data_IF_060790967842
#
_entry.id   IF_060790967842
#
_cell.length_a   1.000
_cell.length_b   1.000
_cell.length_c   1.000
_cell.angle_alpha   90.00
_cell.angle_beta   90.00
_cell.angle_gamma   90.00
#
_symmetry.space_group_name_H-M   'P 1'
#
loop_
_entity.id
_entity.type
_entity.pdbx_description
1 polymer ?
#
# COMPACT_ATOMS: atom_id res chain seq x y z
N UNK A 1 7.96 29.09 15.88
CA UNK A 1 6.96 28.46 15.11
C UNK A 1 7.15 27.66 14.18
N UNK A 2 7.89 27.66 13.71
CA UNK A 2 8.49 26.43 12.39
C UNK A 2 8.25 24.86 13.03
N UNK A 3 8.10 24.66 14.37
CA UNK A 3 7.94 23.02 14.26
C UNK A 3 6.60 22.24 14.10
N UNK A 4 5.52 23.09 14.44
CA UNK A 4 3.78 22.57 14.06
C UNK A 4 3.33 22.43 12.50
N UNK A 5 4.20 23.21 11.62
CA UNK A 5 4.04 22.83 10.40
C UNK A 5 4.66 21.77 9.44
N UNK A 6 5.96 21.52 9.97
CA UNK A 6 6.36 20.45 9.53
C UNK A 6 5.74 19.09 9.83
N UNK A 7 5.36 19.41 11.25
CA UNK A 7 4.80 18.02 11.89
C UNK A 7 3.35 17.66 11.46
N UNK A 8 2.44 19.02 11.14
CA UNK A 8 0.82 18.96 10.04
C UNK A 8 1.40 18.45 9.20
N UNK A 9 2.68 18.84 8.03
CA UNK A 9 2.70 18.58 6.50
C UNK A 9 3.30 16.81 6.69
N UNK A 10 4.16 16.47 7.42
CA UNK A 10 4.29 14.89 8.31
C UNK A 10 3.25 14.38 7.76
N UNK A 11 2.27 14.65 8.65
CA UNK A 11 1.35 13.67 9.11
C UNK A 11 0.30 13.60 8.10
N UNK A 12 0.31 14.81 7.25
CA UNK A 12 -0.87 15.07 5.81
C UNK A 12 -0.10 13.27 5.18
N UNK A 13 1.30 13.89 5.08
CA UNK A 13 1.89 12.72 4.16
C UNK A 13 1.66 11.48 4.55
N UNK A 14 1.96 10.95 5.75
CA UNK A 14 1.83 9.66 6.36
C UNK A 14 0.49 9.47 5.88
N UNK A 15 -0.72 10.02 6.05
CA UNK A 15 -2.47 10.11 5.65
C UNK A 15 -2.48 9.66 4.20
N UNK A 16 -1.79 10.28 3.39
CA UNK A 16 -2.78 9.91 2.24
C UNK A 16 -0.93 8.75 1.65
N UNK A 17 -0.48 8.99 1.92
CA UNK A 17 0.86 7.43 1.97
C UNK A 17 -0.03 6.19 2.04
N UNK A 18 -0.96 6.04 3.81
CA UNK A 18 -1.54 5.30 3.66
C UNK A 18 -2.74 5.00 3.29
N UNK A 19 -3.43 6.23 2.77
CA UNK A 19 -5.12 6.04 1.87
C UNK A 19 -4.54 5.63 1.24
N UNK A 20 -3.24 5.83 0.11
CA UNK A 20 -2.94 5.09 -1.13
C UNK A 20 -2.48 4.00 -0.89
N UNK A 21 -2.04 3.60 -0.28
CA UNK A 21 -1.18 2.14 0.19
C UNK A 21 -2.56 0.94 -0.02
N UNK A 22 -3.84 1.64 0.98
CA UNK A 22 -5.13 0.80 1.18
C UNK A 22 -5.64 1.05 -0.11
N UNK A 23 -5.66 2.13 -0.50
CA UNK A 23 -6.33 1.81 -1.86
C UNK A 23 -6.19 1.06 -3.07
N UNK A 24 -4.72 1.00 -2.98
CA UNK A 24 -4.13 0.18 -4.31
C UNK A 24 -4.18 -1.06 -3.67
N UNK A 25 -4.17 -1.59 -2.38
CA UNK A 25 -4.23 -2.90 -1.46
C UNK A 25 -5.78 -2.99 -1.97
N UNK A 26 -6.83 -2.44 -1.83
CA UNK A 26 -8.07 -2.78 -1.88
C UNK A 26 -7.99 -3.26 -3.65
N UNK A 27 -7.62 -2.50 -4.49
CA UNK A 27 -8.03 -2.91 -5.37
C UNK A 27 -6.86 -4.47 -5.92
N UNK A 28 -5.74 -4.17 -5.84
CA UNK A 28 -5.48 -5.86 -5.91
C UNK A 28 -6.23 -7.09 -5.56
N UNK A 29 -6.63 -6.87 -4.51
CA UNK A 29 -7.71 -7.88 -3.73
C UNK A 29 -8.99 -7.96 -3.98
N UNK A 30 -9.26 -6.46 -4.94
CA UNK A 30 -10.46 -6.89 -5.58
C UNK A 30 -10.75 -7.20 -7.07
N UNK A 31 -9.65 -7.36 -7.67
CA UNK A 31 -9.50 -7.67 -8.57
C UNK A 31 -9.23 -8.81 -8.59
N UNK A 32 -8.26 -9.36 -7.72
CA UNK A 32 -7.92 -11.20 -7.60
C UNK A 32 -8.95 -12.09 -7.00
N UNK A 33 -10.32 -10.85 -6.54
CA UNK A 33 -11.31 -11.86 -5.97
C UNK A 33 -12.43 -11.88 -7.34
N UNK A 34 -12.41 -11.09 -8.63
CA UNK A 34 -13.42 -11.00 -9.38
C UNK A 34 -12.69 -11.74 -10.09
N UNK A 35 -11.52 -12.47 -10.15
CA UNK A 35 -10.86 -13.19 -10.99
C UNK A 35 -11.10 -14.78 -10.62
N UNK A 36 -11.87 -14.59 -9.90
CA UNK A 36 -12.37 -15.64 -8.95
C UNK A 36 -11.16 -16.54 -7.89
N UNK A 37 -10.04 -15.80 -8.26
CA UNK A 37 -8.50 -16.32 -7.42
C UNK A 37 -9.16 -15.93 -5.98
N UNK A 38 -10.21 -16.70 -5.64
CA UNK A 38 -10.36 -16.63 -4.19
C UNK A 38 -9.45 -16.49 -2.75
N UNK A 39 -8.54 -18.11 -3.10
CA UNK A 39 -7.79 -17.99 -2.05
C UNK A 39 -6.39 -17.11 -1.98
N UNK A 40 -6.24 -16.83 -3.83
CA UNK A 40 -5.50 -15.42 -3.42
C UNK A 40 -5.65 -14.25 -3.07
N UNK A 41 -7.12 -13.83 -3.11
CA UNK A 41 -7.55 -12.47 -2.66
C UNK A 41 -7.52 -13.06 -0.88
N UNK A 42 -7.71 -13.83 -0.52
CA UNK A 42 -7.75 -13.76 0.87
C UNK A 42 -6.56 -13.96 1.42
N UNK A 43 -5.21 -14.17 0.80
CA UNK A 43 -4.20 -14.59 1.03
C UNK A 43 -3.27 -13.26 1.06
N UNK A 44 -3.83 -12.51 0.03
CA UNK A 44 -3.33 -10.86 -0.48
C UNK A 44 -4.15 -9.83 1.24
N UNK A 45 -5.07 -10.49 1.23
CA UNK A 45 -5.71 -9.81 2.11
C UNK A 45 -5.04 -9.69 3.77
N UNK A 46 -4.88 -10.79 3.91
CA UNK A 46 -4.21 -11.47 5.33
C UNK A 46 -2.87 -11.36 5.41
N UNK A 47 -2.30 -11.23 4.43
CA UNK A 47 -0.40 -10.63 4.01
C UNK A 47 -0.20 -9.35 3.21
N UNK A 48 -0.22 -8.61 3.98
CA UNK A 48 0.09 -7.34 3.15
C UNK A 48 1.35 -7.37 2.09
N UNK A 49 2.71 -7.97 2.55
CA UNK A 49 3.88 -8.47 1.77
C UNK A 49 3.45 -9.31 0.82
N UNK A 50 2.92 -10.24 1.04
CA UNK A 50 2.09 -11.22 -0.03
C UNK A 50 1.40 -10.83 -1.41
N UNK A 51 0.44 -9.19 -0.92
CA UNK A 51 0.32 -8.88 -2.49
C UNK A 51 1.37 -8.39 -3.40
N UNK A 52 2.12 -8.37 -2.82
CA UNK A 52 3.43 -8.15 -4.18
C UNK A 52 3.55 -9.17 -4.92
N UNK A 53 3.41 -9.81 -4.15
CA UNK A 53 4.10 -11.31 -5.01
C UNK A 53 2.73 -11.58 -5.85
N UNK A 54 1.62 -12.09 -5.12
CA UNK A 54 0.10 -12.31 -5.68
C UNK A 54 -0.42 -10.92 -7.16
N UNK A 55 0.27 -9.59 -7.02
CA UNK A 55 -0.11 -9.29 -8.24
C UNK A 55 0.79 -9.09 -9.36
N UNK A 56 1.95 -9.51 -8.71
CA UNK A 56 2.86 -10.06 -9.73
C UNK A 56 2.56 -11.17 -10.59
N UNK A 57 2.24 -12.03 -9.71
CA UNK A 57 1.92 -13.64 -10.17
C UNK A 57 0.12 -13.61 -11.19
N UNK A 58 -0.52 -12.28 -10.45
CA UNK A 58 -2.43 -12.02 -11.66
C UNK A 58 -1.48 -11.84 -12.40
N UNK A 59 -0.44 -11.06 -13.24
CA UNK A 59 -0.47 -10.12 -14.50
C UNK A 59 -0.80 -8.74 -14.13
N UNK A 60 -0.56 -8.28 -12.41
CA UNK A 60 -0.49 -6.87 -12.25
C UNK A 60 0.51 -6.26 -11.77
N UNK A 61 1.55 -6.13 -12.42
CA UNK A 61 3.12 -5.39 -12.17
C UNK A 61 3.01 -4.22 -11.90
N UNK A 62 2.24 -3.53 -12.54
CA UNK A 62 2.24 -2.01 -12.46
C UNK A 62 1.45 -1.76 -11.00
N UNK A 63 0.56 -2.52 -10.40
CA UNK A 63 0.24 -2.26 -9.13
C UNK A 63 0.62 -3.04 -8.17
N UNK A 64 1.46 -3.87 -8.67
CA UNK A 64 2.37 -4.37 -7.32
C UNK A 64 3.56 -3.41 -7.33
N UNK A 65 4.19 -2.72 -8.34
CA UNK A 65 5.14 -1.90 -8.24
C UNK A 65 4.75 -0.55 -7.39
N UNK A 66 3.60 0.02 -7.77
CA UNK A 66 2.80 1.11 -6.69
C UNK A 66 2.60 0.68 -5.28
N UNK A 67 1.99 -0.75 -4.84
CA UNK A 67 2.19 -0.91 -3.76
C UNK A 67 3.37 -0.86 -2.97
N UNK A 68 4.10 -1.51 -3.86
CA UNK A 68 6.05 -1.16 -3.34
C UNK A 68 6.18 -0.11 -2.65
N UNK A 69 6.47 0.91 -3.45
CA UNK A 69 6.97 2.22 -3.86
C UNK A 69 5.81 2.76 -2.80
N UNK A 70 4.80 2.64 -2.42
CA UNK A 70 4.12 3.45 -1.37
C UNK A 70 4.13 2.85 -0.25
N UNK A 71 4.37 1.61 0.22
CA UNK A 71 4.92 1.52 1.44
C UNK A 71 6.26 1.31 1.90
N UNK A 72 7.10 1.90 0.93
CA UNK A 72 8.45 1.61 1.15
C UNK A 72 8.41 3.57 1.71
N UNK A 73 7.79 4.26 0.99
CA UNK A 73 7.34 5.73 1.26
C UNK A 73 7.19 5.70 2.26
N UNK A 74 5.89 5.05 2.94
CA UNK A 74 5.12 4.90 4.07
C UNK A 74 6.49 4.35 5.31
N UNK A 75 6.99 3.54 4.89
CA UNK A 75 8.29 3.30 6.20
C UNK A 75 9.15 4.37 6.28
N UNK A 76 9.49 5.12 5.19
CA UNK A 76 10.58 6.09 5.05
C UNK A 76 9.77 7.67 5.94
N UNK A 77 8.16 7.63 5.59
CA UNK A 77 7.27 8.86 6.38
C UNK A 77 7.21 8.31 8.02
N UNK A 78 7.40 7.21 8.03
CA UNK A 78 7.08 6.46 9.76
C UNK A 78 8.20 6.85 10.16
N UNK A 79 9.99 6.37 9.67
CA UNK A 79 11.12 6.86 10.22
C UNK A 79 11.10 7.93 10.59
N UNK A 80 10.68 8.81 9.33
CA UNK A 80 11.13 10.34 9.82
C UNK A 80 10.31 11.08 10.97
N UNK A 81 9.30 10.73 11.44
CA UNK A 81 7.92 11.18 12.16
C UNK A 81 7.89 10.48 13.35
N UNK A 82 8.87 9.93 13.68
CA UNK A 82 9.42 9.05 14.87
C UNK A 82 11.56 9.42 15.18
#
# INVERSE_FOLDING_TARGET
MNGAASTTFITLALVLSFASLATVHVAIVYTLAARREGLRAMAAGLLPPATVWLALRGGMPIRAVLWALLAIAYAVLLALAW
#
